data_IF_755772741344
#
_entry.id   IF_755772741344
#
_cell.length_a   1.000
_cell.length_b   1.000
_cell.length_c   1.000
_cell.angle_alpha   90.00
_cell.angle_beta   90.00
_cell.angle_gamma   90.00
#
_symmetry.space_group_name_H-M   'P 1'
#
loop_
_entity.id
_entity.type
_entity.pdbx_description
1 polymer ?
#
# COMPACT_ATOMS: atom_id res chain seq x y z
N UNK A 1 4.28 22.55 19.56
CA UNK A 1 3.36 21.28 19.89
C UNK A 1 3.11 20.61 18.63
N UNK A 2 3.32 19.46 18.43
CA UNK A 2 2.81 18.59 17.23
C UNK A 2 1.31 18.26 17.24
N UNK A 3 0.58 18.24 16.80
CA UNK A 3 -0.65 18.17 16.24
C UNK A 3 -1.11 16.49 16.77
N UNK A 4 -2.15 16.03 17.66
CA UNK A 4 -2.27 14.56 17.54
C UNK A 4 -2.76 13.88 16.59
N UNK A 5 -2.53 12.72 16.35
CA UNK A 5 -2.81 11.53 15.50
C UNK A 5 -4.39 11.32 15.74
N UNK A 6 -5.20 11.33 14.46
CA UNK A 6 -6.06 10.92 14.41
C UNK A 6 -7.10 10.57 13.46
N UNK A 7 -8.39 9.51 14.34
CA UNK A 7 -8.50 8.06 14.05
C UNK A 7 -9.21 8.36 11.74
N UNK A 8 -9.20 7.33 10.93
CA UNK A 8 -9.54 7.70 9.92
C UNK A 8 -11.18 7.71 9.77
N UNK A 9 -11.98 7.28 10.84
CA UNK A 9 -13.18 7.51 11.03
C UNK A 9 -13.53 8.93 11.67
N UNK A 10 -12.70 9.78 11.87
CA UNK A 10 -13.00 11.10 12.63
C UNK A 10 -13.16 11.95 11.19
N UNK A 11 -12.28 11.73 10.46
CA UNK A 11 -12.10 12.49 9.32
C UNK A 11 -13.46 13.02 8.63
N UNK A 12 -14.09 14.10 8.55
CA UNK A 12 -15.46 15.00 7.82
C UNK A 12 -14.97 16.73 7.65
N UNK A 13 -15.87 17.30 7.05
CA UNK A 13 -15.63 18.70 6.74
C UNK A 13 -15.58 19.87 7.92
N UNK A 14 -15.11 19.25 8.85
CA UNK A 14 -15.13 20.32 10.63
C UNK A 14 -14.16 20.91 10.22
N UNK A 15 -13.11 20.41 9.64
CA UNK A 15 -11.92 20.92 9.40
C UNK A 15 -10.94 20.63 8.49
N UNK A 16 -10.31 21.44 7.91
CA UNK A 16 -9.66 21.78 6.99
C UNK A 16 -8.06 20.95 6.89
N UNK A 17 -7.00 20.14 7.67
CA UNK A 17 -6.43 19.95 8.24
C UNK A 17 -6.30 18.23 9.17
N UNK A 18 -6.25 17.62 8.73
CA UNK A 18 -6.21 16.22 9.59
C UNK A 18 -4.72 15.52 9.71
N UNK A 19 -4.45 14.89 10.28
CA UNK A 19 -3.05 13.87 10.99
C UNK A 19 -3.68 13.05 11.25
N UNK A 20 -2.78 12.24 10.50
CA UNK A 20 -3.20 10.60 10.22
C UNK A 20 -2.41 9.55 10.17
N UNK A 21 -2.44 8.82 10.85
CA UNK A 21 -1.47 7.24 10.84
C UNK A 21 -1.98 6.36 10.29
N UNK A 22 -1.65 6.13 8.96
CA UNK A 22 -2.22 4.94 8.66
C UNK A 22 -1.29 4.00 8.08
N UNK A 23 -2.10 2.71 7.55
CA UNK A 23 -0.74 2.04 6.45
C UNK A 23 -1.25 1.70 5.04
N UNK A 24 -0.50 1.50 4.21
CA UNK A 24 -0.82 1.32 2.38
C UNK A 24 -1.45 0.14 2.85
N UNK A 25 -2.73 -0.55 2.38
CA UNK A 25 -3.20 -1.94 2.17
C UNK A 25 -2.96 -2.09 0.82
N UNK A 26 -3.34 -1.31 -0.57
CA UNK A 26 -3.16 -1.82 -1.51
C UNK A 26 -2.88 -0.62 -2.59
N UNK A 27 -2.48 -0.20 -3.58
CA UNK A 27 -2.27 0.47 -4.09
C UNK A 27 -1.98 0.91 -5.80
N UNK A 28 -2.77 1.34 -6.75
CA UNK A 28 -2.91 0.92 -8.01
C UNK A 28 -2.74 1.97 -8.64
N UNK A 29 -2.53 1.92 -10.30
CA UNK A 29 -2.63 3.57 -10.81
C UNK A 29 -3.66 3.17 -12.24
N UNK A 30 -4.30 4.15 -11.95
CA UNK A 30 -5.67 4.10 -12.93
C UNK A 30 -5.25 4.96 -14.15
N UNK A 31 -5.76 4.33 -15.44
CA UNK A 31 -5.54 5.49 -16.37
C UNK A 31 -6.77 5.55 -16.91
N UNK A 32 -7.26 7.16 -16.95
CA UNK A 32 -8.39 7.22 -17.59
C UNK A 32 -8.29 7.34 -19.01
N UNK A 33 -9.71 7.25 -19.63
CA UNK A 33 -9.40 7.18 -21.72
C UNK A 33 -9.33 8.64 -21.93
N UNK A 34 -9.29 9.54 -21.05
CA UNK A 34 -8.24 10.68 -21.38
C UNK A 34 -6.78 10.99 -21.24
N UNK A 35 -5.65 9.98 -21.06
CA UNK A 35 -4.67 9.27 -21.04
C UNK A 35 -4.42 10.13 -19.58
N UNK A 36 -4.88 10.20 -18.57
CA UNK A 36 -4.33 10.85 -17.52
C UNK A 36 -4.28 9.42 -16.50
N UNK A 37 -3.45 9.51 -15.98
CA UNK A 37 -2.95 8.44 -14.66
C UNK A 37 -2.98 8.78 -13.37
N UNK A 38 -4.12 8.62 -12.64
CA UNK A 38 -3.53 8.93 -11.21
C UNK A 38 -3.62 7.94 -10.35
N UNK A 39 -3.24 8.25 -9.05
CA UNK A 39 -2.79 6.73 -8.47
C UNK A 39 -4.19 6.71 -7.36
N UNK A 40 -4.64 5.27 -7.05
CA UNK A 40 -5.31 5.21 -6.17
C UNK A 40 -4.94 4.07 -5.06
N UNK A 41 -5.11 4.57 -3.71
CA UNK A 41 -4.49 3.98 -2.45
C UNK A 41 -5.64 3.80 -1.64
N UNK A 42 -5.86 2.26 -1.02
CA UNK A 42 -6.38 2.01 0.31
C UNK A 42 -5.62 2.17 1.72
N UNK A 43 -5.95 3.25 2.09
CA UNK A 43 -5.11 2.89 3.49
C UNK A 43 -6.49 3.05 4.92
N UNK A 44 -5.14 2.12 5.92
CA UNK A 44 -5.72 1.76 7.10
C UNK A 44 -4.91 2.25 8.11
N UNK A 45 -5.84 2.92 9.06
CA UNK A 45 -5.31 2.69 10.50
C UNK A 45 -5.37 1.73 11.58
N UNK A 46 -4.87 1.72 12.76
CA UNK A 46 -4.66 0.85 13.73
C UNK A 46 -5.75 0.32 14.06
N UNK A 47 -7.47 0.57 13.96
CA UNK A 47 -8.48 0.57 14.53
C UNK A 47 -9.31 -0.50 12.92
N UNK A 48 -8.14 -0.86 11.93
CA UNK A 48 -8.84 -1.54 11.09
C UNK A 48 -9.64 -0.39 9.81
N UNK A 49 -10.14 0.66 10.59
CA UNK A 49 -10.26 1.28 9.40
C UNK A 49 -10.09 1.61 7.79
N UNK A 50 -11.27 2.23 7.02
CA UNK A 50 -10.36 2.19 5.71
C UNK A 50 -10.69 3.52 5.23
N UNK A 51 -10.23 3.79 4.13
CA UNK A 51 -10.46 5.13 3.52
C UNK A 51 -9.64 4.96 1.82
N UNK A 52 -10.38 5.38 0.89
CA UNK A 52 -9.32 5.21 -0.57
C UNK A 52 -9.34 7.02 -0.79
N UNK A 53 -7.72 6.63 -0.84
CA UNK A 53 -7.51 8.47 -1.11
C UNK A 53 -7.01 8.00 -2.83
N UNK A 54 -7.47 9.09 -3.34
CA UNK A 54 -6.90 9.41 -4.51
C UNK A 54 -5.85 11.08 -5.10
N UNK A 55 -4.58 10.26 -5.65
CA UNK A 55 -3.70 11.05 -5.50
C UNK A 55 -3.87 11.45 -6.90
N UNK A 56 -3.81 12.83 -7.67
CA UNK A 56 -4.37 13.52 -8.75
C UNK A 56 -2.42 13.36 -9.47
N UNK A 57 -3.29 13.13 -10.93
CA UNK A 57 -1.71 13.04 -11.68
C UNK A 57 -0.29 14.62 -11.61
N UNK A 58 -0.82 15.88 -11.06
CA UNK A 58 0.16 16.19 -10.91
C UNK A 58 1.32 16.03 -9.51
N UNK A 59 0.74 15.07 -8.77
CA UNK A 59 1.28 14.59 -7.42
C UNK A 59 2.12 13.15 -7.80
N UNK A 60 1.40 12.51 -8.81
CA UNK A 60 2.82 11.19 -8.96
C UNK A 60 4.17 11.52 -8.99
N UNK A 61 4.50 12.48 -9.67
CA UNK A 61 5.78 12.94 -10.06
C UNK A 61 6.59 13.20 -8.58
N UNK A 62 5.83 13.81 -7.37
CA UNK A 62 6.51 13.68 -6.06
C UNK A 62 6.87 12.12 -5.79
N UNK A 63 8.07 11.93 -5.37
CA UNK A 63 8.38 10.71 -4.35
C UNK A 63 7.71 11.02 -2.95
N UNK A 64 6.85 9.97 -3.31
CA UNK A 64 5.56 9.93 -1.49
C UNK A 64 6.65 9.17 -0.60
N UNK A 65 7.02 10.45 0.47
CA UNK A 65 7.35 10.40 1.46
C UNK A 65 7.30 8.96 1.95
N UNK A 66 8.45 7.77 2.74
CA UNK A 66 8.39 6.61 2.64
C UNK A 66 7.04 6.20 3.52
N UNK A 67 5.53 6.08 2.62
CA UNK A 67 4.03 5.57 3.41
C UNK A 67 5.37 4.54 4.06
N UNK A 68 4.85 3.94 5.46
CA UNK A 68 5.06 2.31 5.54
C UNK A 68 3.83 1.27 4.54
N UNK A 69 4.72 1.27 3.73
CA UNK A 69 4.13 -0.03 2.92
C UNK A 69 4.15 -1.24 3.71
N UNK A 70 3.44 -2.36 3.90
CA UNK A 70 3.63 -3.20 4.18
C UNK A 70 5.27 -3.78 4.17
N UNK A 71 5.70 -4.13 5.20
CA UNK A 71 7.29 -4.47 5.51
C UNK A 71 7.02 -5.78 5.07
N UNK A 72 6.71 -6.14 3.81
CA UNK A 72 6.67 -7.65 3.18
C UNK A 72 8.33 -7.72 3.59
N UNK A 73 8.14 -9.20 4.51
CA UNK A 73 9.37 -9.79 4.53
C UNK A 73 9.69 -11.16 3.27
N UNK A 74 10.10 -10.45 2.12
CA UNK A 74 10.66 -11.07 0.92
C UNK A 74 11.06 -11.98 1.10
N UNK A 75 11.46 -13.35 0.46
CA UNK A 75 12.50 -14.37 0.28
C UNK A 75 12.59 -14.74 -1.19
N UNK A 76 13.55 -14.65 -1.36
CA UNK A 76 13.94 -15.29 -2.76
C UNK A 76 13.37 -16.67 -2.64
N UNK A 77 12.44 -16.74 -4.45
CA UNK A 77 12.10 -17.88 -4.85
C UNK A 77 13.36 -19.33 -4.54
N UNK A 78 14.67 -19.09 -5.07
CA UNK A 78 16.01 -19.44 -4.99
C UNK A 78 15.95 -20.14 -3.66
N UNK A 79 15.60 -19.35 -2.20
CA UNK A 79 15.80 -20.22 -0.87
C UNK A 79 14.50 -21.02 -0.73
N UNK A 80 13.47 -20.76 -1.54
CA UNK A 80 12.14 -22.05 -1.48
C UNK A 80 12.89 -22.72 -1.85
N UNK A 81 13.69 -23.15 -3.20
CA UNK A 81 13.91 -24.32 -4.11
C UNK A 81 14.70 -25.08 -3.32
N UNK A 82 15.82 -24.03 -2.80
CA UNK A 82 17.07 -24.89 -2.28
C UNK A 82 16.75 -25.64 -0.70
N UNK A 83 15.21 -25.83 -0.12
CA UNK A 83 14.60 -26.21 0.67
C UNK A 83 15.32 -25.30 2.19
N UNK A 84 16.09 -24.53 1.95
CA UNK A 84 16.60 -23.35 2.67
C UNK A 84 15.44 -22.47 4.04
N UNK A 85 14.23 -22.99 3.83
CA UNK A 85 13.13 -22.28 4.87
C UNK A 85 12.66 -23.16 5.97
N UNK A 86 12.52 -22.18 7.70
CA UNK A 86 11.44 -23.16 8.17
C UNK A 86 10.04 -23.30 7.54
N UNK A 87 9.53 -25.21 7.95
CA UNK A 87 8.46 -25.26 7.35
C UNK A 87 7.05 -24.50 8.00
N UNK A 88 7.34 -23.51 8.89
CA UNK A 88 6.39 -23.30 10.07
C UNK A 88 6.20 -21.42 10.04
N UNK A 89 7.09 -21.43 9.02
CA UNK A 89 7.29 -19.70 9.23
C UNK A 89 6.41 -18.93 7.78
N UNK A 90 5.49 -18.14 7.95
CA UNK A 90 5.19 -17.73 7.12
C UNK A 90 5.78 -16.33 6.49
N UNK A 91 6.19 -16.69 5.05
CA UNK A 91 6.90 -15.50 4.35
C UNK A 91 6.59 -14.86 2.83
N UNK A 92 6.65 -14.00 1.96
CA UNK A 92 6.42 -13.02 1.34
C UNK A 92 6.73 -13.56 0.35
N UNK A 93 6.14 -14.37 -0.96
CA UNK A 93 7.15 -14.20 -2.14
C UNK A 93 7.08 -13.11 -3.36
N UNK A 94 8.27 -12.50 -4.00
CA UNK A 94 7.85 -12.12 -5.55
C UNK A 94 9.00 -12.62 -6.22
N UNK A 95 8.26 -12.99 -7.41
CA UNK A 95 8.96 -13.22 -8.91
C UNK A 95 8.12 -13.33 -10.01
N UNK A 96 9.13 -13.37 -11.29
CA UNK A 96 8.36 -13.00 -12.37
C UNK A 96 7.50 -14.39 -12.85
N UNK A 97 6.28 -13.65 -13.15
CA UNK A 97 5.08 -14.93 -13.55
C UNK A 97 6.00 -15.07 -15.08
N UNK A 98 6.53 -16.45 -15.42
CA UNK A 98 6.54 -16.73 -16.67
C UNK A 98 5.51 -17.31 -17.29
N UNK A 99 4.64 -18.07 -16.92
CA UNK A 99 3.63 -19.01 -17.57
C UNK A 99 2.63 -19.36 -16.65
N UNK A 100 1.54 -19.15 -16.79
CA UNK A 100 -0.15 -19.24 -15.81
C UNK A 100 -0.96 -20.45 -16.03
N UNK A 101 -0.35 -21.59 -15.59
CA UNK A 101 -1.05 -22.99 -16.13
C UNK A 101 -2.91 -23.10 -15.33
N UNK A 102 -3.67 -22.93 -15.96
CA UNK A 102 -4.53 -23.08 -15.56
C UNK A 102 -5.11 -24.25 -15.56
N UNK A 103 -5.59 -25.23 -14.24
CA UNK A 103 -5.90 -26.27 -13.67
C UNK A 103 -7.67 -26.60 -13.97
#
# INVERSE_FOLDING_TARGET
>A
MARPIEAVKDINDSKDLWKIAVRCKHMWTVTSSSNKQHLELILVDSNLDMIQAIVPPPLVKTELPDIPVNFLNIIGLDTIVDEKFQSNLLVDVVGGVTEIVQT
#
